data_IF_917260883475
#
_entry.id   IF_917260883475
#
_cell.length_a   1.000
_cell.length_b   1.000
_cell.length_c   1.000
_cell.angle_alpha   90.00
_cell.angle_beta   90.00
_cell.angle_gamma   90.00
#
_symmetry.space_group_name_H-M   'P 1'
#
loop_
_entity.id
_entity.type
_entity.pdbx_description
1 polymer ?
#
# COMPACT_ATOMS: atom_id res chain seq x y z
N UNK A 1 53.25 31.04 -37.23
CA UNK A 1 53.02 30.24 -36.20
C UNK A 1 51.86 29.58 -35.93
N UNK A 2 51.14 28.62 -36.01
CA UNK A 2 49.96 27.87 -35.35
C UNK A 2 48.28 28.00 -35.61
N UNK A 3 48.11 27.20 -36.55
CA UNK A 3 47.44 26.10 -36.55
C UNK A 3 46.22 25.58 -35.60
N UNK A 4 45.07 25.34 -36.17
CA UNK A 4 44.11 24.54 -35.13
C UNK A 4 43.13 25.26 -34.74
N UNK A 5 41.71 24.92 -34.05
CA UNK A 5 41.24 24.23 -34.64
C UNK A 5 39.42 24.38 -34.60
N UNK A 6 38.69 23.85 -35.65
CA UNK A 6 37.03 23.79 -34.98
C UNK A 6 37.36 22.87 -33.76
N UNK A 7 36.04 23.41 -33.23
CA UNK A 7 35.13 22.39 -31.93
C UNK A 7 33.89 22.02 -32.70
N UNK A 8 33.40 21.13 -32.68
CA UNK A 8 32.14 20.46 -32.63
C UNK A 8 31.85 20.38 -31.35
N UNK A 9 30.88 21.40 -30.58
CA UNK A 9 29.53 20.84 -29.79
C UNK A 9 28.57 19.79 -30.22
N UNK A 10 28.76 18.55 -30.42
CA UNK A 10 27.87 17.85 -29.65
C UNK A 10 27.24 17.96 -28.21
N UNK A 11 26.36 18.56 -28.12
CA UNK A 11 25.73 18.52 -26.40
C UNK A 11 23.98 18.07 -26.52
N UNK A 12 23.54 16.95 -26.01
CA UNK A 12 22.15 17.06 -25.33
C UNK A 12 21.33 17.04 -26.38
N UNK A 13 20.12 16.09 -26.84
CA UNK A 13 19.13 16.39 -26.97
C UNK A 13 18.66 16.50 -25.69
N UNK A 14 18.10 17.64 -25.54
CA UNK A 14 16.88 18.87 -24.43
C UNK A 14 15.64 17.74 -24.62
N UNK A 15 15.67 16.17 -23.82
CA UNK A 15 14.44 15.62 -23.33
C UNK A 15 14.92 16.35 -22.20
N UNK A 16 13.66 17.22 -21.53
CA UNK A 16 13.19 17.25 -20.28
C UNK A 16 13.35 16.08 -20.00
N UNK A 17 13.85 15.74 -18.84
CA UNK A 17 13.63 14.08 -17.67
C UNK A 17 12.22 14.14 -17.82
N UNK A 18 11.37 13.75 -18.57
CA UNK A 18 10.01 12.94 -18.36
C UNK A 18 10.69 12.29 -17.29
N UNK A 19 9.87 12.63 -16.47
CA UNK A 19 9.87 12.42 -14.56
C UNK A 19 9.33 10.86 -15.17
N UNK A 20 9.88 10.17 -15.03
CA UNK A 20 9.30 8.60 -14.83
C UNK A 20 9.01 9.14 -13.43
N UNK A 21 7.78 8.83 -13.53
CA UNK A 21 6.79 8.52 -12.50
C UNK A 21 7.43 7.21 -12.47
N UNK A 22 8.17 6.70 -11.38
CA UNK A 22 8.60 5.38 -11.43
C UNK A 22 7.09 5.00 -10.68
N UNK A 23 6.53 3.96 -11.70
CA UNK A 23 5.68 3.72 -11.38
C UNK A 23 5.59 2.48 -10.33
N UNK A 24 5.34 2.37 -9.62
CA UNK A 24 5.16 1.34 -7.95
C UNK A 24 4.51 0.35 -8.37
N UNK A 25 4.76 -0.94 -7.79
CA UNK A 25 3.43 -1.88 -8.17
C UNK A 25 3.49 -1.81 -6.46
N UNK A 26 1.94 -1.95 -6.12
CA UNK A 26 1.61 -2.05 -4.76
C UNK A 26 0.26 -3.71 -4.73
N UNK A 27 0.71 -4.49 -4.06
CA UNK A 27 0.23 -5.42 -3.66
C UNK A 27 -0.82 -5.02 -2.41
N UNK A 28 -1.84 -5.11 -2.91
CA UNK A 28 -3.13 -4.94 -1.28
C UNK A 28 -3.45 -6.42 -0.89
N UNK A 29 -3.85 -6.72 0.52
CA UNK A 29 -4.09 -7.49 0.86
C UNK A 29 -5.34 -6.94 1.98
N UNK A 30 -6.30 -7.57 2.02
CA UNK A 30 -7.79 -7.19 2.67
C UNK A 30 -8.09 -8.21 3.36
N UNK A 31 -8.20 -8.38 4.27
CA UNK A 31 -8.89 -9.14 5.42
C UNK A 31 -10.31 -8.32 6.04
N UNK A 32 -11.76 -8.93 5.72
CA UNK A 32 -12.66 -8.50 6.18
C UNK A 32 -13.71 -9.56 6.84
N UNK A 33 -15.08 -8.60 7.90
CA UNK A 33 -15.59 -9.92 8.29
C UNK A 33 -16.39 -10.57 8.04
N UNK A 34 -16.40 -11.60 7.70
CA UNK A 34 -17.48 -12.98 7.23
C UNK A 34 -18.75 -12.16 8.05
N UNK A 35 -20.22 -12.06 6.65
CA UNK A 35 -21.53 -11.93 7.34
C UNK A 35 -21.91 -13.20 7.97
N UNK A 36 -22.41 -13.59 8.65
CA UNK A 36 -23.45 -14.41 9.17
C UNK A 36 -24.69 -14.63 8.26
N UNK A 37 -24.95 -13.28 7.48
CA UNK A 37 -26.22 -13.52 7.02
C UNK A 37 -25.78 -13.37 5.65
N UNK A 38 -26.44 -13.41 4.52
CA UNK A 38 -26.36 -12.87 3.00
C UNK A 38 -26.57 -11.38 2.95
N UNK A 39 -27.50 -10.68 4.08
CA UNK A 39 -27.34 -9.10 3.66
C UNK A 39 -26.65 -7.84 4.71
N UNK A 40 -25.50 -8.49 5.61
CA UNK A 40 -24.82 -7.93 6.26
C UNK A 40 -23.70 -7.26 5.21
N UNK A 41 -23.31 -6.02 5.60
CA UNK A 41 -22.04 -5.46 4.99
C UNK A 41 -20.77 -6.13 5.30
N UNK A 42 -19.84 -6.50 4.35
CA UNK A 42 -18.47 -6.20 4.94
C UNK A 42 -17.84 -5.28 5.64
N UNK A 43 -17.36 -5.07 6.67
CA UNK A 43 -15.99 -4.19 7.19
C UNK A 43 -14.62 -4.82 7.08
N UNK A 44 -13.95 -3.98 6.97
CA UNK A 44 -12.46 -4.18 6.87
C UNK A 44 -12.10 -4.28 8.06
N UNK A 45 -10.99 -5.83 8.41
CA UNK A 45 -10.01 -5.66 9.70
C UNK A 45 -9.15 -5.89 9.66
N UNK A 46 -8.14 -5.77 8.61
CA UNK A 46 -7.06 -5.79 8.08
C UNK A 46 -7.05 -4.92 6.74
N UNK A 47 -5.55 -4.08 6.75
CA UNK A 47 -4.96 -3.55 5.35
C UNK A 47 -3.72 -4.12 5.46
N UNK A 48 -3.60 -4.51 4.45
CA UNK A 48 -1.75 -5.16 4.20
C UNK A 48 -1.76 -4.33 2.76
N UNK A 49 -0.66 -3.89 2.62
CA UNK A 49 0.01 -3.30 1.80
C UNK A 49 1.48 -3.49 1.47
N UNK A 50 2.06 -3.86 0.27
CA UNK A 50 3.59 -4.23 -0.61
C UNK A 50 4.21 -3.11 -1.47
N UNK A 51 4.43 -2.22 -1.34
CA UNK A 51 5.23 -1.56 -2.28
C UNK A 51 6.68 -1.97 -3.34
N UNK A 52 6.48 -2.49 -4.03
CA UNK A 52 7.34 -2.55 -4.95
C UNK A 52 7.94 -2.26 -6.47
N UNK A 53 9.14 -2.61 -6.52
CA UNK A 53 9.37 -1.91 -8.28
C UNK A 53 9.66 -3.00 -8.88
N UNK A 54 9.08 -2.56 -9.92
CA UNK A 54 8.10 -3.46 -10.80
C UNK A 54 9.40 -3.96 -12.21
N UNK A 55 10.31 -3.34 -12.14
CA UNK A 55 11.36 -3.66 -12.92
C UNK A 55 12.51 -4.83 -11.91
N UNK A 56 12.78 -4.20 -10.87
CA UNK A 56 13.66 -5.52 -9.96
C UNK A 56 12.56 -6.85 -9.04
N UNK A 57 11.15 -6.22 -8.94
CA UNK A 57 10.35 -7.19 -7.83
C UNK A 57 10.68 -7.24 -6.78
N UNK A 58 11.89 -6.01 -6.29
CA UNK A 58 12.19 -5.61 -4.46
C UNK A 58 10.92 -5.16 -3.95
N UNK A 59 10.81 -5.62 -2.79
CA UNK A 59 9.91 -4.61 -1.99
C UNK A 59 10.47 -3.35 -1.60
N UNK A 60 9.67 -2.29 -1.70
CA UNK A 60 10.41 -0.87 -1.06
C UNK A 60 10.24 -0.63 0.19
N UNK A 61 9.03 -1.07 0.58
CA UNK A 61 8.41 -0.60 1.52
C UNK A 61 6.69 -1.71 1.64
N UNK A 62 6.56 -1.95 3.35
CA UNK A 62 5.62 -2.80 3.51
C UNK A 62 4.52 -1.74 4.59
N UNK A 63 3.30 -2.19 4.35
CA UNK A 63 2.33 -1.48 5.53
C UNK A 63 1.15 -2.63 6.19
N UNK A 64 1.15 -2.93 6.97
CA UNK A 64 0.10 -3.22 7.82
C UNK A 64 -0.45 -2.83 9.24
N UNK A 65 -2.00 -3.14 8.99
CA UNK A 65 -2.54 -2.52 10.23
C UNK A 65 -4.02 -3.76 10.35
N UNK A 66 -4.18 -3.96 11.40
CA UNK A 66 -5.51 -4.28 11.97
C UNK A 66 -6.44 -3.00 12.26
N UNK A 67 -7.69 -2.78 11.78
CA UNK A 67 -9.00 -1.98 11.86
C UNK A 67 -9.68 -2.29 12.48
N UNK A 68 -9.88 -1.46 13.34
CA UNK A 68 -11.19 -1.51 14.28
C UNK A 68 -12.64 -1.16 13.90
N UNK A 69 -13.74 -1.88 13.68
CA UNK A 69 -15.00 -1.40 13.25
C UNK A 69 -15.89 -0.79 14.05
N UNK A 70 -16.70 -0.23 13.58
CA UNK A 70 -17.64 1.12 14.49
C UNK A 70 -18.41 -0.49 15.69
N UNK A 71 -18.47 -1.70 15.42
CA UNK A 71 -19.31 -2.42 15.93
C UNK A 71 -18.59 -3.84 16.29
N UNK A 72 -17.81 -3.94 17.02
CA UNK A 72 -17.11 -5.30 17.56
C UNK A 72 -17.72 -6.40 17.65
N UNK A 73 -19.65 -6.89 17.80
CA UNK A 73 -19.59 -7.76 17.84
C UNK A 73 -19.78 -8.48 16.03
N UNK A 74 -19.54 -7.76 15.36
CA UNK A 74 -19.36 -7.88 14.25
C UNK A 74 -17.91 -9.01 13.71
N UNK A 75 -17.14 -9.19 15.03
CA UNK A 75 -16.14 -10.14 14.85
C UNK A 75 -15.90 -11.04 15.66
N UNK A 76 -16.34 -12.70 14.81
CA UNK A 76 -16.14 -13.79 15.74
C UNK A 76 -15.17 -13.32 17.08
N UNK A 77 -16.16 -13.94 18.35
CA UNK A 77 -14.65 -14.33 19.63
C UNK A 77 -13.82 -15.43 19.65
N UNK A 78 -14.61 -16.27 18.47
CA UNK A 78 -13.42 -17.25 18.57
C UNK A 78 -13.30 -17.36 16.83
N UNK A 79 -12.02 -17.10 16.27
CA UNK A 79 -11.21 -16.90 15.03
C UNK A 79 -11.55 -18.68 14.74
N UNK A 80 -11.54 -19.42 13.66
CA UNK A 80 -11.57 -20.81 13.64
C UNK A 80 -10.09 -21.01 12.80
N UNK A 81 -9.64 -19.99 12.63
CA UNK A 81 -8.27 -19.37 12.20
C UNK A 81 -6.70 -19.96 13.48
N UNK A 82 -6.24 -20.75 13.55
CA UNK A 82 -5.06 -21.03 14.62
C UNK A 82 -4.39 -20.07 14.64
N UNK A 83 -3.84 -19.18 13.78
CA UNK A 83 -3.33 -17.97 13.39
C UNK A 83 -4.03 -16.56 13.50
N UNK A 84 -5.32 -16.36 13.66
CA UNK A 84 -5.72 -15.15 12.95
C UNK A 84 -6.44 -14.33 13.74
N UNK A 85 -6.87 -13.10 13.23
CA UNK A 85 -7.16 -11.96 13.89
C UNK A 85 -8.02 -12.28 15.24
N UNK A 86 -7.58 -11.96 16.10
CA UNK A 86 -8.62 -11.77 17.44
C UNK A 86 -9.36 -10.58 17.77
N UNK A 87 -10.32 -10.90 18.44
CA UNK A 87 -11.17 -9.76 19.02
C UNK A 87 -10.78 -9.06 19.86
N UNK A 88 -9.48 -8.96 20.65
CA UNK A 88 -8.76 -8.36 21.77
C UNK A 88 -8.13 -7.67 20.75
N UNK A 89 -7.08 -8.23 19.59
CA UNK A 89 -6.72 -7.37 18.78
C UNK A 89 -7.07 -6.30 17.98
N UNK A 90 -7.82 -6.30 17.35
CA UNK A 90 -9.18 -5.58 16.76
C UNK A 90 -9.39 -4.68 17.69
N UNK A 91 -9.52 -4.81 19.23
CA UNK A 91 -10.50 -4.07 19.51
C UNK A 91 -9.26 -3.18 20.37
N UNK A 92 -8.25 -3.18 20.10
CA UNK A 92 -6.91 -2.40 20.30
C UNK A 92 -6.35 -1.75 18.66
N UNK A 93 -6.69 -1.63 18.14
CA UNK A 93 -6.79 -1.51 16.69
C UNK A 93 -7.05 -0.12 16.70
N UNK A 94 -7.02 0.80 15.36
CA UNK A 94 -7.12 1.97 14.86
C UNK A 94 -8.44 2.07 14.53
N UNK A 95 -9.11 2.99 14.25
CA UNK A 95 -10.42 2.74 13.30
C UNK A 95 -9.67 3.47 12.31
N UNK A 96 -10.57 2.94 11.10
CA UNK A 96 -10.47 3.70 9.23
C UNK A 96 -9.93 4.78 9.63
N UNK A 97 -10.80 5.77 10.02
CA UNK A 97 -10.14 7.36 10.23
C UNK A 97 -9.14 7.26 10.45
N UNK A 98 -8.55 6.95 11.44
CA UNK A 98 -7.46 7.71 11.99
C UNK A 98 -6.19 6.84 11.13
N UNK A 99 -6.20 5.68 9.85
CA UNK A 99 -5.55 5.42 9.39
C UNK A 99 -5.57 5.91 7.94
N UNK A 100 -6.66 6.36 7.57
CA UNK A 100 -6.68 6.62 6.09
C UNK A 100 -6.00 7.43 5.45
N UNK A 101 -5.30 8.53 5.97
CA UNK A 101 -4.38 9.49 5.50
C UNK A 101 -2.84 8.67 5.24
N UNK A 102 -2.69 8.13 5.91
CA UNK A 102 -1.70 6.85 5.99
C UNK A 102 -1.67 5.91 4.20
N UNK A 103 -3.48 5.30 4.42
CA UNK A 103 -3.50 4.68 3.72
C UNK A 103 -3.43 5.28 1.95
N UNK A 104 -4.16 6.38 1.92
CA UNK A 104 -4.35 7.24 0.96
C UNK A 104 -2.74 7.85 -0.03
N UNK A 105 -1.73 7.76 0.95
CA UNK A 105 -0.51 8.27 0.56
C UNK A 105 0.75 7.14 0.20
N UNK A 106 -0.04 5.57 0.46
CA UNK A 106 0.25 4.33 -0.05
C UNK A 106 0.04 4.41 -1.84
N UNK A 107 -1.34 4.91 -1.61
CA UNK A 107 -2.00 5.11 -3.33
C UNK A 107 -1.48 5.67 -4.08
N UNK A 108 -0.75 7.16 -3.91
CA UNK A 108 -0.23 8.25 -4.17
C UNK A 108 1.14 8.72 -4.36
#
# INVERSE_FOLDING_TARGET
MKRGTSQEQNMALGGSPCRERSSELVFLDVETTMPVRKEKRFRMLEFGAIVVCPRKLVEKRSYSTLIRPGDLSMVPESSSRSDGITREAVAAAPKFEEVAATIYGILH
#
